data_IF_519858442299
#
_entry.id   IF_519858442299
#
_cell.length_a   1.000
_cell.length_b   1.000
_cell.length_c   1.000
_cell.angle_alpha   90.00
_cell.angle_beta   90.00
_cell.angle_gamma   90.00
#
_symmetry.space_group_name_H-M   'P 1'
#
loop_
_entity.id
_entity.type
_entity.pdbx_description
1 polymer ?
#
# COMPACT_ATOMS: atom_id res chain seq x y z
N UNK A 1 15.70 -43.00 -40.49
CA UNK A 1 16.10 -42.75 -39.18
C UNK A 1 15.40 -41.52 -38.63
N UNK A 2 14.33 -41.80 -37.96
CA UNK A 2 13.06 -41.31 -37.66
C UNK A 2 13.25 -41.03 -36.56
N UNK A 3 13.85 -40.04 -35.86
CA UNK A 3 13.79 -39.47 -34.59
C UNK A 3 12.71 -39.19 -33.86
N UNK A 4 11.68 -39.89 -33.16
CA UNK A 4 10.68 -39.73 -32.63
C UNK A 4 11.00 -38.78 -31.02
N UNK A 5 10.80 -37.17 -31.12
CA UNK A 5 10.56 -36.49 -29.62
C UNK A 5 9.31 -37.20 -29.16
N UNK A 6 9.61 -37.80 -28.08
CA UNK A 6 9.22 -38.30 -27.01
C UNK A 6 8.90 -36.66 -26.05
N UNK A 7 7.86 -36.13 -26.54
CA UNK A 7 7.23 -34.52 -25.91
C UNK A 7 6.91 -35.87 -24.41
N UNK A 8 7.60 -35.57 -23.41
CA UNK A 8 7.22 -35.82 -22.09
C UNK A 8 6.13 -34.84 -21.79
N UNK A 9 5.37 -34.81 -21.81
CA UNK A 9 4.06 -33.71 -20.96
C UNK A 9 4.24 -33.94 -19.63
N UNK A 10 5.19 -33.31 -19.00
CA UNK A 10 5.19 -33.22 -17.78
C UNK A 10 3.67 -32.62 -17.04
N UNK A 11 2.45 -33.23 -16.97
CA UNK A 11 1.27 -32.56 -16.51
C UNK A 11 0.83 -32.82 -15.32
N UNK A 12 1.88 -33.49 -14.33
CA UNK A 12 1.66 -33.83 -13.23
C UNK A 12 2.93 -32.88 -12.09
N UNK A 13 3.12 -31.59 -12.03
CA UNK A 13 3.69 -30.97 -10.88
C UNK A 13 3.74 -29.52 -11.12
N UNK A 14 2.08 -29.24 -11.15
CA UNK A 14 2.20 -27.84 -10.45
C UNK A 14 0.77 -27.72 -9.72
N UNK A 15 0.92 -28.79 -8.96
CA UNK A 15 0.06 -28.62 -7.60
C UNK A 15 0.94 -27.72 -7.10
N UNK A 16 0.31 -26.10 -7.12
CA UNK A 16 0.82 -25.22 -6.68
C UNK A 16 1.87 -25.35 -5.46
N UNK A 17 3.08 -25.33 -5.48
CA UNK A 17 3.82 -25.62 -4.79
C UNK A 17 4.27 -24.32 -3.70
N UNK A 18 2.88 -24.24 -2.59
CA UNK A 18 3.28 -23.26 -1.44
C UNK A 18 3.83 -23.41 -0.86
N UNK A 19 4.79 -22.19 -0.87
CA UNK A 19 6.23 -22.65 -0.13
C UNK A 19 5.77 -22.86 1.69
N UNK A 20 6.67 -23.53 2.11
CA UNK A 20 6.39 -24.05 3.43
C UNK A 20 6.22 -22.80 4.37
N UNK A 21 6.78 -21.66 4.36
CA UNK A 21 6.25 -20.71 4.97
C UNK A 21 5.48 -19.56 5.03
N UNK A 22 4.62 -20.07 3.89
CA UNK A 22 2.97 -19.42 3.50
C UNK A 22 2.46 -20.25 4.26
N UNK A 23 2.46 -21.54 4.30
CA UNK A 23 1.24 -23.17 5.08
C UNK A 23 1.58 -22.22 6.33
N UNK A 24 2.58 -21.95 7.04
CA UNK A 24 2.86 -21.36 8.33
C UNK A 24 1.94 -20.29 8.68
N UNK A 25 2.03 -19.47 7.62
CA UNK A 25 1.01 -17.74 7.51
C UNK A 25 -0.36 -18.18 7.49
N UNK A 26 -0.61 -19.24 6.73
CA UNK A 26 -1.87 -19.42 6.58
C UNK A 26 -2.92 -20.44 7.87
N UNK A 27 -1.93 -21.15 8.26
CA UNK A 27 -2.20 -22.10 9.46
C UNK A 27 -2.32 -21.40 10.95
N UNK A 28 -1.45 -20.30 11.37
CA UNK A 28 -1.13 -19.73 12.65
C UNK A 28 -2.07 -18.48 12.75
N UNK A 29 -3.46 -19.31 13.81
CA UNK A 29 -4.17 -17.69 14.01
C UNK A 29 -3.89 -16.38 14.50
N UNK A 30 -2.50 -16.64 14.62
CA UNK A 30 -2.05 -14.99 15.14
C UNK A 30 -1.44 -14.60 13.90
N UNK A 31 -1.39 -14.58 13.05
CA UNK A 31 -1.06 -14.01 12.19
C UNK A 31 -1.30 -12.93 11.93
N UNK A 32 -2.53 -12.36 11.93
CA UNK A 32 -3.34 -10.94 11.41
C UNK A 32 -2.85 -9.94 12.50
N UNK A 33 -2.68 -10.66 14.22
CA UNK A 33 -1.87 -9.98 14.97
C UNK A 33 -0.55 -9.48 14.77
N UNK A 34 -0.20 -10.31 14.37
CA UNK A 34 1.57 -9.93 14.62
C UNK A 34 1.56 -9.19 12.96
N UNK A 35 0.99 -9.12 12.17
CA UNK A 35 1.17 -8.32 11.31
C UNK A 35 0.88 -7.03 11.52
N UNK A 36 -0.53 -6.62 12.27
CA UNK A 36 -0.78 -5.63 12.69
C UNK A 36 0.43 -5.04 13.59
N UNK A 37 0.79 -5.35 14.79
CA UNK A 37 1.94 -5.33 15.55
C UNK A 37 3.25 -5.22 15.13
N UNK A 38 3.47 -5.97 13.92
CA UNK A 38 4.76 -5.22 13.09
C UNK A 38 4.30 -4.11 12.13
N UNK A 39 3.30 -3.22 11.83
CA UNK A 39 3.13 -2.49 10.81
C UNK A 39 2.92 -1.23 12.51
N UNK A 40 2.37 -1.79 12.96
CA UNK A 40 2.63 -0.36 14.41
C UNK A 40 4.03 -0.30 14.96
N UNK A 41 5.02 -1.11 14.54
CA UNK A 41 6.16 -0.86 15.08
C UNK A 41 7.34 -0.38 13.49
N UNK A 42 7.03 -0.55 12.79
CA UNK A 42 7.78 0.26 11.51
C UNK A 42 6.49 -0.26 10.37
N UNK A 43 5.71 1.22 10.03
CA UNK A 43 5.09 1.32 8.83
C UNK A 43 5.45 -0.20 7.66
N UNK A 44 4.64 -0.29 6.87
CA UNK A 44 5.25 -1.66 5.77
C UNK A 44 5.27 -3.09 6.38
N UNK A 45 5.41 -3.39 7.52
CA UNK A 45 6.66 -4.59 8.09
C UNK A 45 5.53 -5.63 8.12
N UNK A 46 4.24 -5.18 8.59
CA UNK A 46 3.39 -6.63 8.11
C UNK A 46 3.00 -6.30 7.05
N UNK A 47 2.61 -6.03 5.69
CA UNK A 47 2.72 -6.08 4.42
C UNK A 47 3.84 -7.18 3.80
N UNK A 48 5.06 -6.74 4.17
CA UNK A 48 6.51 -7.80 4.33
C UNK A 48 6.42 -9.16 5.10
N UNK A 49 5.62 -9.15 5.87
CA UNK A 49 4.80 -10.52 6.87
C UNK A 49 4.34 -11.34 5.88
N UNK A 50 3.46 -10.49 5.34
CA UNK A 50 2.34 -11.39 4.34
C UNK A 50 2.35 -11.64 3.17
N UNK A 51 4.21 -10.83 2.83
CA UNK A 51 4.03 -10.73 1.75
C UNK A 51 4.24 -9.95 -0.04
N UNK A 52 3.02 -8.90 1.11
CA UNK A 52 2.26 -8.45 -0.47
C UNK A 52 3.09 -6.96 -0.30
N UNK A 53 4.52 -6.81 -0.93
CA UNK A 53 5.72 -6.23 -1.36
C UNK A 53 5.58 -4.80 -1.77
N UNK A 54 4.50 -5.05 -2.96
CA UNK A 54 4.40 -4.13 -3.49
C UNK A 54 3.04 -2.70 -3.31
N UNK A 55 2.44 -3.42 -1.59
CA UNK A 55 2.20 -2.30 -1.16
C UNK A 55 3.51 -0.88 -0.14
N UNK A 56 4.60 -1.55 0.26
CA UNK A 56 5.06 -1.01 0.35
C UNK A 56 5.71 0.57 0.12
N UNK A 57 5.81 0.39 -0.98
CA UNK A 57 5.92 1.88 -1.97
C UNK A 57 5.21 2.64 -1.91
N UNK A 58 3.64 2.03 -2.00
CA UNK A 58 2.85 2.71 -1.92
C UNK A 58 2.51 3.53 -0.27
N UNK A 59 2.87 2.65 0.95
CA UNK A 59 2.55 3.40 1.88
C UNK A 59 3.75 4.54 2.39
N UNK A 60 4.99 4.03 2.09
CA UNK A 60 6.45 5.27 1.75
C UNK A 60 5.78 6.32 0.96
N UNK A 61 5.46 6.13 -0.03
CA UNK A 61 4.96 7.07 -0.84
C UNK A 61 3.73 8.25 -0.87
N UNK A 62 2.89 7.56 0.25
CA UNK A 62 1.82 8.40 1.05
C UNK A 62 2.53 9.29 2.32
N UNK A 63 3.23 8.59 3.19
CA UNK A 63 3.76 9.15 4.34
C UNK A 63 4.69 10.44 3.81
N UNK A 64 5.71 9.90 2.86
CA UNK A 64 6.62 10.26 2.24
C UNK A 64 5.91 12.18 1.87
N UNK A 65 5.36 11.76 1.35
CA UNK A 65 4.54 12.96 0.50
C UNK A 65 3.49 13.88 1.76
N UNK A 66 2.91 13.55 2.17
CA UNK A 66 2.55 14.34 3.76
C UNK A 66 3.28 14.38 4.61
N UNK A 67 4.77 14.31 4.67
CA UNK A 67 5.76 14.39 5.50
C UNK A 67 5.81 15.55 5.06
N UNK A 68 6.48 15.54 3.77
CA UNK A 68 6.94 16.99 2.93
C UNK A 68 6.29 18.16 2.49
N UNK A 69 5.02 18.06 2.76
CA UNK A 69 3.55 19.08 2.83
C UNK A 69 3.57 19.62 4.08
N UNK A 70 3.61 18.37 5.12
CA UNK A 70 3.70 19.06 6.75
C UNK A 70 5.03 19.99 6.53
N UNK A 71 6.12 19.73 6.32
CA UNK A 71 7.11 20.59 6.67
C UNK A 71 7.29 21.60 6.24
N UNK A 72 7.03 21.96 4.66
CA UNK A 72 6.69 22.81 3.32
C UNK A 72 5.39 23.99 4.24
N UNK A 73 4.78 23.66 4.47
CA UNK A 73 3.59 24.35 5.56
C UNK A 73 4.43 24.65 6.79
N UNK A 74 4.73 24.29 7.68
CA UNK A 74 5.20 24.63 8.56
C UNK A 74 6.55 25.47 8.32
N UNK A 75 7.38 25.50 7.52
CA UNK A 75 8.42 26.00 7.05
C UNK A 75 7.86 27.41 6.85
N UNK A 76 6.84 27.73 5.57
CA UNK A 76 5.78 28.82 5.38
C UNK A 76 5.37 29.50 6.08
N UNK A 77 4.77 28.70 7.06
CA UNK A 77 4.45 29.34 8.65
C UNK A 77 5.29 30.25 9.34
N UNK A 78 5.93 29.70 9.03
CA UNK A 78 7.09 30.08 10.24
C UNK A 78 7.73 31.61 10.18
N UNK A 79 7.98 31.60 8.52
CA UNK A 79 8.13 33.04 8.05
C UNK A 79 7.35 33.85 8.00
N UNK A 80 6.01 33.58 7.68
CA UNK A 80 4.96 34.83 7.67
C UNK A 80 4.72 35.02 9.65
N UNK A 81 4.94 33.99 10.30
CA UNK A 81 4.99 34.16 11.79
C UNK A 81 6.24 35.54 12.67
N UNK A 82 7.38 35.28 11.66
CA UNK A 82 8.39 35.81 11.83
C UNK A 82 8.38 37.27 11.54
N UNK A 83 7.46 37.31 10.26
CA UNK A 83 7.66 38.91 9.47
C UNK A 83 6.42 39.52 10.86
N UNK A 84 5.43 39.11 10.81
CA UNK A 84 4.56 39.61 11.10
C UNK A 84 4.91 39.75 13.18
N UNK A 85 5.76 38.93 13.58
CA UNK A 85 6.07 39.14 15.04
C UNK A 85 7.49 40.76 14.89
N UNK A 86 8.32 40.51 13.74
CA UNK A 86 8.89 41.79 13.61
C UNK A 86 8.53 43.40 13.70
N UNK A 87 7.29 43.09 12.37
CA UNK A 87 6.57 44.39 12.74
C UNK A 87 5.98 45.05 13.71
N UNK A 88 5.48 43.77 14.64
CA UNK A 88 4.59 44.33 15.74
C UNK A 88 6.28 44.58 16.80
N UNK A 89 7.23 44.22 16.52
CA UNK A 89 8.11 44.87 16.83
C UNK A 89 8.84 46.01 16.82
N UNK A 90 8.15 46.88 15.72
CA UNK A 90 8.68 47.92 15.29
C UNK A 90 9.69 47.83 14.06
N UNK A 91 9.85 46.27 13.45
CA UNK A 91 11.50 46.62 12.05
C UNK A 91 10.76 46.07 11.25
N UNK A 92 10.79 46.97 10.28
CA UNK A 92 10.54 46.80 8.80
C UNK A 92 11.24 46.51 7.68
N UNK A 93 12.12 45.41 8.43
CA UNK A 93 13.40 44.96 7.29
C UNK A 93 12.82 43.30 6.88
N UNK A 94 11.76 42.95 6.53
CA UNK A 94 10.98 41.36 6.73
C UNK A 94 11.03 41.27 4.90
N UNK A 95 10.83 39.99 4.36
CA UNK A 95 11.02 39.65 3.10
C UNK A 95 9.57 40.17 2.61
N UNK A 96 8.68 40.47 3.31
CA UNK A 96 7.40 40.39 3.07
C UNK A 96 7.24 42.33 2.40
N UNK A 97 7.86 43.09 2.91
CA UNK A 97 7.47 44.11 3.51
C UNK A 97 7.19 45.13 1.85
N UNK A 98 7.90 44.35 1.41
CA UNK A 98 7.40 45.25 -0.57
C UNK A 98 5.99 44.29 -1.21
N UNK A 99 5.85 43.15 -0.67
CA UNK A 99 4.93 42.77 -1.26
C UNK A 99 3.59 42.26 -0.96
N UNK A 100 3.98 42.58 0.68
CA UNK A 100 2.69 42.08 1.34
C UNK A 100 2.86 43.47 2.89
N UNK A 101 2.21 44.36 2.08
CA UNK A 101 2.24 45.90 3.48
C UNK A 101 1.62 46.03 4.49
N UNK A 102 0.28 45.21 4.42
CA UNK A 102 -0.95 45.03 5.37
C UNK A 102 -0.29 43.69 6.23
N UNK A 103 0.12 44.25 7.57
CA UNK A 103 -0.04 42.70 8.57
C UNK A 103 -1.74 42.04 8.81
N UNK A 104 -2.21 42.38 8.51
CA UNK A 104 -3.37 41.53 7.89
C UNK A 104 -3.24 39.98 7.04
N UNK A 105 -2.71 40.35 5.89
CA UNK A 105 -2.67 39.80 5.19
C UNK A 105 -1.59 38.27 5.67
N UNK A 106 -0.31 39.13 6.50
CA UNK A 106 0.26 38.44 6.87
C UNK A 106 0.11 37.38 7.85
N UNK A 107 -1.12 37.64 8.90
CA UNK A 107 -1.55 36.69 9.55
C UNK A 107 -2.71 35.82 8.81
N UNK A 108 -2.89 36.42 7.97
CA UNK A 108 -4.24 35.37 6.74
C UNK A 108 -3.26 34.37 6.57
N UNK A 109 -2.01 34.68 5.49
CA UNK A 109 -1.01 33.43 4.92
C UNK A 109 -0.52 32.86 6.14
N UNK A 110 0.04 32.98 7.23
CA UNK A 110 -0.18 32.14 8.44
C UNK A 110 -0.93 30.75 8.72
N UNK A 111 -2.48 32.00 8.79
CA UNK A 111 -3.68 30.91 9.14
C UNK A 111 -3.82 29.30 8.13
N UNK A 112 -3.55 30.06 6.74
CA UNK A 112 -3.55 29.65 6.01
C UNK A 112 -2.29 28.68 5.98
N UNK A 113 -1.05 28.70 6.01
CA UNK A 113 -0.40 27.55 6.36
C UNK A 113 -0.20 26.51 7.01
N UNK A 114 -0.97 27.30 8.76
CA UNK A 114 -1.19 26.59 9.67
C UNK A 114 -2.25 25.77 9.50
N UNK A 115 -3.29 26.28 8.64
CA UNK A 115 -4.42 24.98 8.90
C UNK A 115 -3.73 23.55 7.52
N UNK A 116 -3.25 23.71 6.48
CA UNK A 116 -2.64 22.90 5.67
C UNK A 116 -1.16 22.25 6.35
N UNK A 117 -0.61 22.70 6.97
CA UNK A 117 0.03 21.96 7.89
C UNK A 117 -0.49 21.18 8.93
N UNK A 118 -1.79 21.44 9.46
CA UNK A 118 -2.58 20.68 10.36
C UNK A 118 -3.27 19.34 10.10
N UNK A 119 -3.60 19.46 8.59
CA UNK A 119 -4.73 18.54 7.27
C UNK A 119 -3.17 17.73 7.18
N UNK A 120 -1.77 18.17 6.92
CA UNK A 120 -0.62 16.98 6.48
C UNK A 120 -0.78 15.82 7.66
N UNK A 121 -0.36 17.16 8.94
CA UNK A 121 -0.69 15.94 10.01
C UNK A 121 -1.46 14.83 10.38
N UNK A 122 -2.67 15.53 10.15
CA UNK A 122 -3.74 14.74 9.93
C UNK A 122 -3.44 13.16 9.56
N UNK A 123 -3.53 13.95 7.86
CA UNK A 123 -3.25 12.90 6.79
C UNK A 123 -1.48 12.09 7.42
N UNK A 124 -0.52 12.28 7.98
CA UNK A 124 -0.09 11.69 8.61
C UNK A 124 -0.25 10.26 9.35
N UNK A 125 -1.10 10.97 9.95
CA UNK A 125 -1.82 10.07 11.21
C UNK A 125 -3.09 8.73 10.31
N UNK A 126 -3.59 9.59 9.95
CA UNK A 126 -4.70 8.71 9.00
C UNK A 126 -4.04 7.45 8.60
N UNK A 127 -3.08 8.07 7.05
CA UNK A 127 -2.25 6.78 6.66
C UNK A 127 -1.21 5.72 7.55
N UNK A 128 -0.66 6.13 8.61
CA UNK A 128 -0.43 5.77 9.60
C UNK A 128 -1.44 4.27 10.27
N UNK A 129 -2.70 5.06 10.67
CA UNK A 129 -3.87 3.84 11.52
C UNK A 129 -4.07 2.85 9.67
N UNK A 130 -4.49 3.63 9.06
CA UNK A 130 -4.85 2.69 8.07
C UNK A 130 -3.69 1.66 7.33
N UNK A 131 -2.33 1.96 7.51
CA UNK A 131 -1.16 0.94 7.04
C UNK A 131 -1.49 0.02 8.11
N UNK A 132 -1.88 -0.07 9.46
CA UNK A 132 -2.05 -0.71 10.51
C UNK A 132 -3.34 -2.03 10.41
N UNK A 133 -4.49 -1.12 10.03
CA UNK A 133 -5.89 -1.66 9.21
C UNK A 133 -5.36 -2.88 8.55
N UNK A 134 -4.67 -2.25 7.64
CA UNK A 134 -4.53 -3.15 6.18
C UNK A 134 -3.37 -4.41 6.20
N UNK A 135 -2.61 -3.64 7.33
CA UNK A 135 -2.14 -5.09 7.36
C UNK A 135 -2.77 -6.76 8.05
N UNK A 136 -3.40 -5.75 9.11
CA UNK A 136 -4.28 -6.63 9.86
C UNK A 136 -5.55 -7.61 8.77
N UNK A 137 -5.91 -6.48 8.24
CA UNK A 137 -7.40 -7.00 6.97
C UNK A 137 -6.26 -8.26 6.24
N UNK A 138 -5.32 -7.74 5.29
CA UNK A 138 -4.12 -8.39 4.39
C UNK A 138 -3.72 -9.68 4.88
N UNK A 139 -3.70 -9.94 6.15
CA UNK A 139 -3.29 -10.95 6.91
C UNK A 139 -4.53 -12.20 7.22
N UNK A 140 -5.73 -11.49 7.48
CA UNK A 140 -6.91 -12.24 7.66
C UNK A 140 -7.27 -13.22 5.94
N UNK A 141 -8.03 -11.86 5.15
CA UNK A 141 -7.59 -12.50 3.48
C UNK A 141 -6.78 -13.67 3.22
N UNK A 142 -5.71 -13.31 3.43
CA UNK A 142 -4.38 -14.56 3.70
C UNK A 142 -4.58 -15.75 3.95
N UNK A 143 -5.38 -15.75 5.11
CA UNK A 143 -6.03 -16.99 5.48
C UNK A 143 -7.19 -17.63 5.16
N UNK A 144 -7.89 -17.11 4.74
CA UNK A 144 -9.22 -17.36 3.94
C UNK A 144 -8.87 -18.06 2.56
N UNK A 145 -9.01 -19.18 2.21
CA UNK A 145 -8.49 -19.93 1.00
C UNK A 145 -9.82 -20.09 0.61
N UNK A 146 -10.03 -18.80 -0.26
CA UNK A 146 -10.94 -19.18 -1.60
C UNK A 146 -10.52 -19.60 -2.48
N UNK A 147 -9.10 -20.47 -2.89
CA UNK A 147 -8.87 -21.51 -3.92
C UNK A 147 -9.41 -22.62 -3.40
N UNK A 148 -9.27 -23.17 -2.16
CA UNK A 148 -10.29 -24.31 -2.20
C UNK A 148 -11.84 -24.81 -2.72
N UNK A 149 -12.17 -23.88 -2.85
CA UNK A 149 -14.21 -24.29 -2.90
C UNK A 149 -14.05 -23.89 -5.19
N UNK A 150 -12.65 -22.86 -5.18
CA UNK A 150 -13.07 -22.12 -7.29
C UNK A 150 -11.63 -22.50 -7.09
N UNK A 151 -12.07 -23.34 -7.95
CA UNK A 151 -10.69 -23.61 -9.10
C UNK A 151 -11.04 -23.38 -10.24
N UNK A 152 -10.25 -22.40 -11.34
CA UNK A 152 -10.58 -21.88 -12.46
C UNK A 152 -8.80 -22.45 -13.37
N UNK A 153 -9.24 -23.94 -13.71
CA UNK A 153 -8.02 -24.14 -14.91
C UNK A 153 -8.56 -24.40 -16.57
N UNK A 154 -7.62 -23.88 -17.56
CA UNK A 154 -7.53 -23.97 -18.65
C UNK A 154 -7.27 -25.33 -18.96
N UNK A 155 -8.37 -26.02 -20.07
CA UNK A 155 -8.27 -27.27 -20.06
C UNK A 155 -8.04 -27.27 -21.69
N UNK A 156 -7.27 -28.04 -22.64
CA UNK A 156 -7.25 -28.85 -23.76
C UNK A 156 -7.62 -30.50 -24.06
N UNK A 157 -9.04 -30.12 -24.30
CA UNK A 157 -9.34 -31.15 -24.86
C UNK A 157 -8.94 -32.09 -26.48
N UNK A 158 -8.65 -33.28 -26.58
CA UNK A 158 -8.19 -33.12 -28.20
C UNK A 158 -9.24 -34.34 -28.65
N UNK A 159 -10.55 -34.17 -29.08
CA UNK A 159 -11.02 -35.20 -29.81
C UNK A 159 -10.25 -36.06 -30.91
N UNK A 160 -10.49 -37.34 -30.28
CA UNK A 160 -9.74 -38.24 -31.13
C UNK A 160 -10.43 -38.93 -32.47
N UNK A 161 -11.83 -38.68 -32.76
CA UNK A 161 -12.35 -38.85 -33.71
C UNK A 161 -12.46 -37.55 -35.07
N UNK A 162 -12.18 -36.39 -34.46
CA UNK A 162 -12.44 -35.45 -35.38
C UNK A 162 -10.83 -34.13 -35.30
N UNK A 163 -10.03 -35.29 -34.74
CA UNK A 163 -8.42 -34.05 -34.74
C UNK A 163 -8.88 -32.46 -34.45
N UNK A 164 -9.49 -32.19 -33.75
CA UNK A 164 -9.70 -30.89 -33.77
C UNK A 164 -9.62 -30.45 -31.75
N UNK A 165 -8.77 -29.60 -31.56
CA UNK A 165 -8.31 -29.31 -30.21
C UNK A 165 -9.33 -28.27 -29.56
N UNK A 166 -10.13 -28.57 -28.89
CA UNK A 166 -11.04 -27.83 -28.14
C UNK A 166 -10.17 -26.93 -26.95
N UNK A 167 -9.79 -25.86 -26.96
CA UNK A 167 -9.62 -24.97 -25.68
C UNK A 167 -10.67 -24.54 -24.66
N UNK A 168 -10.49 -24.34 -23.68
CA UNK A 168 -11.61 -23.65 -22.85
C UNK A 168 -11.23 -23.90 -21.16
N UNK A 169 -11.73 -22.87 -20.50
CA UNK A 169 -12.11 -22.66 -19.12
C UNK A 169 -12.45 -23.85 -18.23
N UNK A 170 -12.34 -24.32 -17.48
CA UNK A 170 -12.80 -25.37 -16.84
C UNK A 170 -13.07 -24.51 -15.29
N UNK A 171 -13.90 -24.07 -15.19
CA UNK A 171 -14.60 -23.45 -13.61
C UNK A 171 -15.04 -24.72 -12.61
N UNK A 172 -14.67 -25.18 -11.45
CA UNK A 172 -14.64 -26.02 -10.84
C UNK A 172 -15.01 -25.65 -9.63
N UNK A 173 -16.28 -25.35 -8.86
CA UNK A 173 -16.91 -25.15 -7.76
C UNK A 173 -17.56 -26.31 -6.75
N UNK A 174 -16.56 -26.67 -5.80
CA UNK A 174 -16.91 -27.62 -4.51
C UNK A 174 -17.42 -26.67 -3.52
N UNK A 175 -19.08 -27.69 -3.35
CA UNK A 175 -19.86 -27.62 -2.72
C UNK A 175 -19.52 -28.70 -1.49
N UNK A 176 -19.36 -27.93 0.15
CA UNK A 176 -19.19 -28.66 1.21
C UNK A 176 -20.68 -28.81 2.29
#
# INVERSE_FOLDING_TARGET
MILSLNCYCQSELDSIYISPRKQILINDPLTPSKAAFYSSVIPGLGQIYTRRYWMVPIIYGGLGASAYYFKYNQTEMNKYRTAYKRRLAGYFDDEYIDIIPENEKLLEGMKFHRRYKDFSFMFIVGSYVLNIIDANVGAHLLQFNVNEDLSLRPYVESNYFDFSQNAGIKLKFNFD
#
